data_IF_288294796047
#
_entry.id   IF_288294796047
#
_cell.length_a   1.000
_cell.length_b   1.000
_cell.length_c   1.000
_cell.angle_alpha   90.00
_cell.angle_beta   90.00
_cell.angle_gamma   90.00
#
_symmetry.space_group_name_H-M   'P 1'
#
loop_
_entity.id
_entity.type
_entity.pdbx_description
1 polymer ?
#
# COMPACT_ATOMS: atom_id res chain seq x y z
N UNK A 1 13.19 -19.58 -1.53
CA UNK A 1 11.78 -18.72 -1.03
C UNK A 1 11.30 -17.94 -1.90
N UNK A 2 11.46 -17.93 -3.26
CA UNK A 2 11.48 -17.03 -4.44
C UNK A 2 9.79 -18.12 -5.62
N UNK A 3 10.47 -19.30 -5.67
CA UNK A 3 9.44 -19.79 -6.64
C UNK A 3 7.57 -19.36 -6.25
N UNK A 4 6.80 -19.92 -5.47
CA UNK A 4 5.64 -20.51 -4.97
C UNK A 4 4.81 -18.95 -4.67
N UNK A 5 5.45 -17.87 -5.37
CA UNK A 5 4.21 -16.72 -5.18
C UNK A 5 3.68 -16.43 -6.29
N UNK A 6 3.44 -17.50 -7.21
CA UNK A 6 2.73 -17.18 -8.85
C UNK A 6 1.21 -17.65 -8.90
N UNK A 7 1.06 -18.28 -7.58
CA UNK A 7 -0.42 -19.06 -7.23
C UNK A 7 -1.58 -17.68 -7.26
N UNK A 8 -1.38 -16.54 -7.03
CA UNK A 8 -2.30 -15.68 -6.23
C UNK A 8 -2.59 -14.28 -7.48
N UNK A 9 -1.94 -14.45 -8.54
CA UNK A 9 -2.30 -13.78 -10.05
C UNK A 9 -4.07 -13.57 -10.25
N UNK A 10 -4.69 -13.06 -9.79
CA UNK A 10 -6.16 -12.30 -10.09
C UNK A 10 -5.75 -11.53 -11.32
N UNK A 11 -6.32 -11.13 -12.10
CA UNK A 11 -6.40 -9.44 -12.87
C UNK A 11 -7.61 -9.33 -13.33
N UNK A 12 -7.84 -8.51 -13.45
CA UNK A 12 -9.00 -7.33 -13.88
C UNK A 12 -9.23 -5.84 -14.86
N UNK A 13 -9.95 -6.14 -16.16
CA UNK A 13 -9.88 -5.96 -17.35
C UNK A 13 -11.27 -5.25 -17.42
N UNK A 14 -10.91 -3.38 -17.69
CA UNK A 14 -11.97 -3.07 -17.87
C UNK A 14 -12.04 -1.79 -18.81
N UNK A 15 -13.29 -1.02 -19.66
CA UNK A 15 -13.16 -0.21 -20.41
C UNK A 15 -14.54 0.94 -20.22
N UNK A 16 -14.23 1.86 -21.01
CA UNK A 16 -15.57 2.86 -21.04
C UNK A 16 -14.85 3.43 -22.31
N UNK A 17 -16.18 4.34 -22.91
CA UNK A 17 -15.88 5.35 -24.15
C UNK A 17 -15.69 6.62 -23.72
N UNK A 18 -15.07 7.38 -24.53
CA UNK A 18 -14.88 9.10 -24.51
C UNK A 18 -15.58 9.53 -26.03
N UNK A 19 -16.38 10.29 -25.98
CA UNK A 19 -16.72 11.05 -27.09
C UNK A 19 -15.99 12.51 -27.67
N UNK A 20 -15.81 12.80 -28.58
CA UNK A 20 -17.23 12.31 -30.10
C UNK A 20 -16.20 12.08 -31.25
N UNK A 21 -15.12 11.13 -30.98
CA UNK A 21 -14.15 10.75 -31.96
C UNK A 21 -14.08 9.10 -31.54
N UNK A 22 -14.39 8.10 -32.51
CA UNK A 22 -14.20 6.70 -32.39
C UNK A 22 -12.29 5.84 -31.61
N UNK A 23 -12.60 7.24 -30.38
CA UNK A 23 -11.34 6.24 -29.25
C UNK A 23 -12.24 6.00 -28.27
N UNK A 24 -11.74 4.66 -27.66
CA UNK A 24 -12.37 3.95 -26.31
C UNK A 24 -11.35 3.80 -25.25
N UNK A 25 -10.98 4.38 -24.00
CA UNK A 25 -10.24 4.34 -23.10
C UNK A 25 -10.34 2.80 -22.36
N UNK A 26 -9.39 2.10 -22.75
CA UNK A 26 -9.41 0.49 -22.23
C UNK A 26 -8.33 1.07 -21.08
N UNK A 27 -8.80 0.16 -20.12
CA UNK A 27 -7.91 0.96 -19.21
C UNK A 27 -6.96 -0.65 -18.40
N UNK A 28 -6.20 -1.17 -18.23
CA UNK A 28 -3.83 -1.33 -17.31
C UNK A 28 -2.90 -0.02 -16.22
N UNK A 29 -3.66 0.06 -14.81
CA UNK A 29 -2.27 0.44 -13.91
C UNK A 29 -1.65 -1.35 -13.85
N UNK A 30 -0.11 -1.19 -13.96
CA UNK A 30 0.48 -2.36 -13.92
C UNK A 30 1.00 -2.62 -12.09
N UNK A 31 0.20 -3.65 -11.36
CA UNK A 31 0.17 -4.36 -10.27
C UNK A 31 0.88 -5.26 -10.06
N UNK A 32 2.28 -5.70 -10.25
CA UNK A 32 3.10 -6.60 -10.45
C UNK A 32 2.74 -8.23 -9.39
N UNK A 33 1.71 -8.26 -8.52
CA UNK A 33 1.60 -9.13 -7.46
C UNK A 33 0.22 -8.86 -7.01
N UNK A 34 -1.15 -8.19 -7.13
CA UNK A 34 -1.97 -8.09 -6.82
C UNK A 34 -3.25 -7.68 -8.41
N UNK A 35 -3.39 -7.92 -9.13
CA UNK A 35 -4.40 -7.68 -10.45
C UNK A 35 -3.98 -6.69 -11.07
N UNK A 36 -3.86 -6.42 -12.20
CA UNK A 36 -4.39 -5.33 -13.24
C UNK A 36 -5.58 -4.75 -12.83
N UNK A 37 -5.77 -3.38 -13.27
CA UNK A 37 -6.78 -2.41 -12.74
C UNK A 37 -6.40 -1.02 -13.38
N UNK A 38 -7.72 -0.41 -13.67
CA UNK A 38 -6.73 0.74 -14.29
C UNK A 38 -8.17 1.72 -13.68
N UNK A 39 -7.80 3.52 -14.62
CA UNK A 39 -8.27 4.42 -14.19
C UNK A 39 -8.21 5.54 -15.49
N UNK A 40 -9.52 6.30 -15.59
CA UNK A 40 -9.12 8.05 -16.45
C UNK A 40 -10.17 8.72 -16.01
N UNK A 41 -10.33 9.71 -15.76
CA UNK A 41 -11.50 10.76 -15.13
C UNK A 41 -12.87 10.77 -15.80
N UNK A 42 -13.59 11.20 -14.88
CA UNK A 42 -15.21 10.84 -14.79
C UNK A 42 -15.65 11.39 -16.70
N UNK A 43 -16.52 10.88 -17.35
CA UNK A 43 -17.94 11.50 -17.45
C UNK A 43 -19.09 10.79 -17.82
N UNK A 44 -20.03 11.36 -17.19
CA UNK A 44 -21.25 10.45 -17.35
C UNK A 44 -21.66 9.31 -17.06
N UNK A 45 -23.01 8.97 -16.55
CA UNK A 45 -23.59 8.11 -15.83
C UNK A 45 -24.27 7.05 -16.88
N UNK A 46 -24.88 6.22 -16.36
CA UNK A 46 -25.43 4.74 -17.02
C UNK A 46 -25.29 4.65 -18.53
N UNK A 47 -24.39 4.21 -19.07
CA UNK A 47 -24.64 3.64 -20.08
C UNK A 47 -23.74 2.20 -20.51
N UNK A 48 -23.88 1.15 -20.01
CA UNK A 48 -23.63 0.14 -20.63
C UNK A 48 -23.74 0.10 -22.13
N UNK A 49 -22.87 1.00 -22.99
CA UNK A 49 -23.08 0.79 -24.94
C UNK A 49 -22.89 -0.34 -25.06
N UNK A 50 -23.43 -0.94 -26.26
CA UNK A 50 -22.75 -2.23 -27.14
C UNK A 50 -21.57 -2.23 -27.32
N UNK A 51 -21.07 -0.76 -27.71
CA UNK A 51 -19.87 -0.79 -28.12
C UNK A 51 -18.27 -0.87 -26.64
N UNK A 52 -18.53 -0.52 -25.59
CA UNK A 52 -17.83 -1.08 -23.94
C UNK A 52 -17.61 -2.62 -23.98
N UNK A 53 -19.17 -3.41 -24.18
CA UNK A 53 -19.07 -4.31 -24.06
C UNK A 53 -17.95 -5.26 -25.23
N UNK A 54 -18.15 -4.49 -26.42
CA UNK A 54 -17.14 -5.04 -27.44
C UNK A 54 -15.91 -4.95 -27.06
N UNK A 55 -15.61 -3.76 -26.31
CA UNK A 55 -13.96 -3.15 -26.21
C UNK A 55 -13.56 -4.03 -24.75
N UNK A 56 -14.22 -4.68 -24.01
CA UNK A 56 -13.94 -5.55 -22.77
C UNK A 56 -14.11 -6.85 -23.39
N UNK A 57 -14.71 -7.66 -24.58
CA UNK A 57 -14.80 -8.91 -25.01
C UNK A 57 -13.14 -8.69 -26.01
N UNK A 58 -12.71 -7.85 -26.54
CA UNK A 58 -11.70 -7.77 -27.54
C UNK A 58 -10.31 -7.71 -26.17
N UNK A 59 -10.50 -7.14 -25.42
CA UNK A 59 -9.31 -7.24 -23.89
C UNK A 59 -8.96 -8.20 -23.13
N UNK A 60 -10.23 -9.14 -22.62
CA UNK A 60 -10.36 -10.27 -22.51
C UNK A 60 -9.63 -10.92 -23.29
N UNK A 61 -10.03 -10.99 -24.74
CA UNK A 61 -9.19 -11.87 -25.67
C UNK A 61 -7.60 -11.59 -26.04
N UNK A 62 -7.33 -11.02 -25.40
CA UNK A 62 -5.56 -10.33 -25.63
C UNK A 62 -5.09 -11.00 -24.47
N UNK A 63 -5.45 -10.93 -23.15
CA UNK A 63 -5.51 -11.95 -22.04
C UNK A 63 -5.51 -13.17 -22.17
N UNK A 64 -6.49 -13.86 -22.61
CA UNK A 64 -7.10 -15.12 -22.50
C UNK A 64 -5.77 -15.44 -23.18
N UNK A 65 -4.76 -14.88 -24.08
CA UNK A 65 -3.54 -16.04 -24.68
C UNK A 65 -2.71 -16.52 -23.34
N UNK A 66 -2.70 -15.78 -22.22
CA UNK A 66 -1.51 -16.23 -20.88
C UNK A 66 -2.08 -15.98 -19.47
N UNK A 67 -3.58 -15.88 -19.41
CA UNK A 67 -4.62 -15.94 -18.10
C UNK A 67 -5.73 -16.54 -18.71
N UNK A 68 -6.08 -17.72 -17.55
CA UNK A 68 -6.99 -18.29 -17.72
C UNK A 68 -8.37 -17.88 -17.56
N UNK A 69 -9.63 -18.07 -18.09
CA UNK A 69 -10.83 -16.82 -17.94
C UNK A 69 -11.14 -16.44 -16.64
N UNK A 70 -11.09 -18.02 -16.00
CA UNK A 70 -11.58 -18.07 -14.45
C UNK A 70 -11.00 -16.74 -13.38
N UNK A 71 -9.70 -16.43 -14.05
CA UNK A 71 -8.60 -15.36 -13.25
C UNK A 71 -9.01 -13.69 -13.69
N UNK A 72 -9.97 -14.12 -15.33
CA UNK A 72 -9.90 -12.74 -15.44
C UNK A 72 -11.49 -11.90 -15.06
N UNK A 73 -11.47 -11.12 -14.25
CA UNK A 73 -12.80 -10.37 -13.59
C UNK A 73 -12.95 -9.31 -14.58
N UNK A 74 -14.58 -9.31 -15.08
CA UNK A 74 -14.86 -8.21 -15.88
C UNK A 74 -16.18 -7.44 -14.89
N UNK A 75 -15.95 -6.42 -14.70
CA UNK A 75 -17.26 -5.45 -14.19
C UNK A 75 -16.94 -4.41 -14.56
N UNK A 76 -17.73 -3.06 -14.03
CA UNK A 76 -18.27 -2.11 -14.29
C UNK A 76 -17.00 -0.97 -14.24
N UNK A 77 -16.81 0.47 -14.55
CA UNK A 77 -15.55 0.86 -14.12
C UNK A 77 -15.34 1.53 -12.87
N UNK A 78 -16.70 2.13 -12.08
CA UNK A 78 -16.32 2.66 -11.11
C UNK A 78 -16.00 1.64 -9.99
N UNK A 79 -16.88 0.07 -10.34
CA UNK A 79 -16.07 -1.22 -9.49
C UNK A 79 -14.39 -1.21 -9.88
N UNK A 80 -13.94 -1.27 -10.71
CA UNK A 80 -12.59 -1.65 -11.54
C UNK A 80 -11.95 -0.48 -10.42
N UNK A 81 -12.28 0.67 -10.61
CA UNK A 81 -11.28 2.02 -9.64
C UNK A 81 -11.13 1.85 -8.17
N UNK A 82 -12.74 1.63 -7.93
CA UNK A 82 -12.14 2.02 -6.40
C UNK A 82 -11.73 0.07 -5.55
N UNK A 83 -11.87 -1.00 -7.25
CA UNK A 83 -11.28 -2.57 -6.04
C UNK A 83 -10.17 -2.34 -5.88
N UNK A 84 -9.58 -1.27 -6.65
CA UNK A 84 -8.13 -1.36 -6.87
C UNK A 84 -7.31 -0.52 -5.88
N UNK A 85 -8.11 0.75 -5.25
CA UNK A 85 -8.03 1.80 -4.15
C UNK A 85 -8.46 0.80 -2.84
N UNK A 86 -9.09 0.37 -3.30
CA UNK A 86 -9.75 -1.02 -1.53
C UNK A 86 -8.92 -1.99 -0.93
N UNK A 87 -8.34 -2.89 -2.87
CA UNK A 87 -7.30 -3.82 -2.45
C UNK A 87 -6.08 -2.87 -1.66
N UNK A 88 -5.49 -1.88 -2.12
CA UNK A 88 -4.46 -1.42 -1.46
C UNK A 88 -4.80 -0.82 -0.16
N UNK A 89 -5.77 -0.04 -0.01
CA UNK A 89 -6.21 -0.16 1.35
C UNK A 89 -6.26 -0.91 2.77
N UNK A 90 -7.14 -2.28 2.13
CA UNK A 90 -7.11 -3.72 3.36
C UNK A 90 -5.72 -4.50 3.15
N UNK A 91 -4.27 -3.65 2.55
CA UNK A 91 -3.13 -4.13 2.57
C UNK A 91 -2.32 -3.38 3.72
N UNK A 92 -2.83 -2.33 3.37
CA UNK A 92 -2.05 -1.15 4.27
C UNK A 92 -2.85 -1.23 5.45
N UNK A 93 -4.28 -1.33 5.82
CA UNK A 93 -4.53 -1.08 6.93
C UNK A 93 -4.39 -3.03 8.20
N UNK A 94 -4.12 -3.89 6.99
CA UNK A 94 -3.81 -5.11 7.94
C UNK A 94 -2.04 -4.72 8.46
N UNK A 95 -1.16 -4.27 8.13
CA UNK A 95 0.02 -3.68 8.73
C UNK A 95 -0.28 -2.55 9.42
N UNK A 96 -1.44 -1.74 9.70
CA UNK A 96 -1.18 -0.92 10.54
C UNK A 96 -2.20 -1.14 12.11
N UNK A 97 -3.00 -2.36 11.44
CA UNK A 97 -3.57 -3.16 13.03
C UNK A 97 -2.39 -3.93 13.64
N UNK A 98 -1.16 -4.80 12.91
CA UNK A 98 -0.44 -5.78 13.49
C UNK A 98 0.81 -4.34 14.01
N UNK A 99 0.71 -3.21 13.52
CA UNK A 99 1.38 -2.43 14.62
C UNK A 99 0.72 -1.72 15.33
N UNK A 100 -0.35 -1.53 16.19
CA UNK A 100 -1.21 -1.18 17.01
C UNK A 100 -1.17 -2.20 17.76
N UNK A 101 -1.55 -3.23 17.48
CA UNK A 101 -0.95 -4.38 18.37
C UNK A 101 0.77 -4.71 18.97
N UNK A 102 1.56 -3.89 18.50
CA UNK A 102 3.00 -4.07 18.54
C UNK A 102 3.02 -3.20 19.78
N UNK A 103 2.35 -2.11 19.59
CA UNK A 103 2.72 -1.22 20.87
C UNK A 103 1.89 -1.85 22.45
N UNK A 104 0.79 -3.07 22.25
CA UNK A 104 -0.32 -3.30 23.19
C UNK A 104 1.13 -4.63 23.85
N UNK A 105 1.77 -5.10 22.65
CA UNK A 105 2.75 -6.28 23.42
C UNK A 105 3.91 -6.00 23.58
N UNK A 106 4.16 -4.51 23.39
CA UNK A 106 5.50 -3.75 24.02
C UNK A 106 5.27 -3.52 25.71
N UNK A 107 3.81 -3.03 25.46
CA UNK A 107 3.23 -2.36 27.22
C UNK A 107 2.40 -3.63 27.81
N UNK A 108 2.41 -5.04 27.28
CA UNK A 108 2.02 -6.36 28.04
C UNK A 108 3.56 -7.45 28.52
N UNK A 109 4.28 -7.30 27.76
CA UNK A 109 5.36 -8.13 27.40
C UNK A 109 5.21 -9.44 27.01
N UNK A 110 4.28 -9.18 26.14
CA UNK A 110 4.01 -10.45 24.88
C UNK A 110 4.56 -9.87 23.74
N UNK A 111 5.25 -10.74 23.06
CA UNK A 111 5.48 -11.13 21.45
C UNK A 111 4.77 -10.65 20.43
N UNK A 112 4.25 -9.72 19.69
CA UNK A 112 4.12 -9.60 18.38
C UNK A 112 3.82 -10.52 17.46
N UNK A 113 5.55 -11.27 17.13
CA UNK A 113 4.91 -12.35 16.67
C UNK A 113 4.29 -13.24 16.81
N UNK A 114 4.58 -13.77 17.84
CA UNK A 114 3.10 -14.76 18.46
C UNK A 114 2.03 -14.73 18.28
N UNK A 115 1.63 -13.22 18.61
CA UNK A 115 0.40 -13.05 18.50
C UNK A 115 0.08 -12.98 16.49
N UNK A 116 0.77 -12.51 15.80
CA UNK A 116 0.74 -12.51 14.56
C UNK A 116 0.57 -13.88 13.76
N UNK A 117 1.23 -14.64 14.42
CA UNK A 117 1.25 -16.22 14.39
C UNK A 117 -0.58 -16.93 14.83
N UNK A 118 -0.32 -16.69 15.78
CA UNK A 118 -1.96 -17.15 16.02
C UNK A 118 -2.91 -16.76 15.27
N UNK A 119 -2.75 -15.24 15.14
CA UNK A 119 -3.85 -14.53 14.29
C UNK A 119 -4.24 -15.20 12.67
N UNK A 120 -3.54 -15.30 12.53
CA UNK A 120 -2.89 -15.33 11.03
C UNK A 120 -2.79 -17.21 10.93
N UNK A 121 -3.46 -17.58 12.02
CA UNK A 121 -4.01 -19.21 11.77
C UNK A 121 -4.94 -19.38 11.61
N UNK A 122 -5.88 -18.28 11.65
CA UNK A 122 -7.37 -18.48 11.80
C UNK A 122 -7.30 -18.09 10.11
N UNK A 123 -8.03 -19.18 9.20
CA UNK A 123 -7.96 -19.31 7.21
C UNK A 123 -9.10 -17.94 7.12
N UNK A 124 -10.08 -17.26 7.84
CA UNK A 124 -10.55 -16.23 7.23
C UNK A 124 -9.66 -14.69 7.55
N UNK A 125 -8.82 -14.96 8.24
CA UNK A 125 -7.78 -13.77 8.32
C UNK A 125 -6.14 -14.09 7.28
N UNK A 126 -5.84 -15.26 7.72
CA UNK A 126 -4.81 -15.53 6.96
C UNK A 126 -3.39 -14.88 7.66
N UNK A 127 -2.69 -15.41 7.18
CA UNK A 127 -0.75 -15.36 7.32
C UNK A 127 0.06 -14.31 6.75
N UNK A 128 -0.51 -13.19 5.64
CA UNK A 128 -0.05 -12.49 4.75
C UNK A 128 -0.22 -11.07 5.31
N UNK A 129 0.74 -9.80 4.82
CA UNK A 129 0.24 -9.29 5.58
C UNK A 129 0.23 -8.67 7.12
N UNK A 130 0.40 -9.35 7.76
CA UNK A 130 0.75 -9.15 9.58
C UNK A 130 2.01 -9.35 10.25
N UNK A 131 2.80 -8.87 9.39
CA UNK A 131 4.37 -8.48 9.74
C UNK A 131 4.52 -6.96 10.46
N UNK A 132 4.86 -6.81 11.93
CA UNK A 132 4.82 -5.64 12.15
C UNK A 132 5.99 -5.32 12.26
N UNK A 133 6.14 -3.89 11.94
CA UNK A 133 7.50 -3.02 11.45
C UNK A 133 7.43 -1.68 12.03
N UNK A 134 8.20 -0.49 11.73
CA UNK A 134 8.82 0.77 11.73
C UNK A 134 7.41 1.40 10.79
N UNK A 135 6.69 1.28 9.93
CA UNK A 135 5.54 1.24 9.28
C UNK A 135 5.74 1.07 7.99
N UNK A 136 4.68 1.06 7.35
CA UNK A 136 4.29 0.61 5.69
C UNK A 136 5.11 1.80 5.08
N UNK A 137 5.52 1.56 3.87
CA UNK A 137 6.75 2.52 3.13
C UNK A 137 6.41 2.26 1.48
N UNK A 138 6.97 3.24 0.42
CA UNK A 138 6.68 3.14 -0.84
C UNK A 138 5.25 3.79 -1.26
N UNK A 139 5.33 4.37 -2.67
CA UNK A 139 4.59 5.50 -3.38
C UNK A 139 3.25 4.79 -3.82
N UNK A 140 2.60 3.51 -3.31
CA UNK A 140 1.25 2.94 -3.39
C UNK A 140 0.15 2.93 -2.50
N UNK A 141 0.63 2.55 -1.13
CA UNK A 141 -0.25 2.54 -0.05
C UNK A 141 -0.56 3.67 0.44
N UNK A 142 0.30 4.47 0.82
CA UNK A 142 -0.16 6.17 1.51
C UNK A 142 -1.21 6.99 0.48
N UNK A 143 -0.41 6.93 -0.92
CA UNK A 143 -1.15 7.62 -2.14
C UNK A 143 -2.37 7.33 -2.35
N UNK A 144 -2.88 5.76 -2.76
CA UNK A 144 -4.21 5.32 -2.44
C UNK A 144 -5.14 5.48 -1.17
N UNK A 145 -4.49 5.06 -0.58
CA UNK A 145 -5.79 5.36 0.62
C UNK A 145 -5.59 7.19 1.23
N UNK A 146 -5.47 8.11 0.67
CA UNK A 146 -5.05 9.43 0.57
C UNK A 146 -6.58 9.71 -0.19
N UNK A 147 -5.99 8.83 -1.59
CA UNK A 147 -7.00 8.96 -2.78
C UNK A 147 -8.46 8.78 -2.22
N UNK A 148 -8.42 7.48 -1.49
CA UNK A 148 -9.78 6.53 -0.79
C UNK A 148 -10.33 7.66 0.27
N UNK A 149 -9.77 8.45 0.50
CA UNK A 149 -9.80 9.46 2.07
C UNK A 149 -10.47 10.47 0.81
N UNK A 150 -9.93 11.48 -0.06
CA UNK A 150 -10.38 12.47 -0.40
C UNK A 150 -11.66 11.89 -1.27
N UNK A 151 -11.81 11.18 -1.96
CA UNK A 151 -13.39 9.89 -2.62
C UNK A 151 -14.29 9.97 -1.96
N UNK A 152 -14.11 9.49 -0.22
CA UNK A 152 -15.01 9.49 0.82
C UNK A 152 -15.48 10.88 1.19
N UNK A 153 -14.49 12.59 1.06
CA UNK A 153 -14.95 13.45 1.53
C UNK A 153 -15.56 14.09 0.38
N UNK A 154 -15.59 14.09 -1.25
CA UNK A 154 -15.57 14.85 -2.12
C UNK A 154 -17.65 13.77 -2.06
N UNK A 155 -17.68 12.59 -1.41
CA UNK A 155 -19.14 12.22 -1.73
C UNK A 155 -19.53 12.33 -0.08
N UNK A 156 -19.40 13.16 0.66
CA UNK A 156 -19.85 14.12 1.62
C UNK A 156 -19.69 12.37 2.98
N UNK A 157 -19.34 11.56 2.64
CA UNK A 157 -19.19 10.21 3.80
C UNK A 157 -18.08 10.21 4.73
N UNK A 158 -18.22 11.46 5.17
CA UNK A 158 -17.34 11.48 6.36
C UNK A 158 -16.53 10.69 6.85
N UNK A 159 -17.65 10.32 7.80
CA UNK A 159 -17.31 8.76 8.86
C UNK A 159 -16.69 7.60 8.17
N UNK A 160 -16.72 7.37 7.26
CA UNK A 160 -15.88 6.32 5.85
C UNK A 160 -14.63 7.04 5.87
N UNK A 161 -14.33 8.33 5.22
CA UNK A 161 -12.98 8.99 5.77
C UNK A 161 -12.27 9.32 6.79
N UNK A 162 -12.90 9.46 7.64
CA UNK A 162 -12.59 9.13 9.09
C UNK A 162 -11.81 8.10 9.18
N UNK A 163 -12.58 6.83 8.69
CA UNK A 163 -12.08 5.14 8.73
C UNK A 163 -11.07 5.10 8.21
N UNK A 164 -10.84 5.14 7.18
CA UNK A 164 -9.30 5.20 6.11
C UNK A 164 -8.22 6.14 6.45
N UNK A 165 -8.50 7.37 7.41
CA UNK A 165 -7.45 8.29 7.40
C UNK A 165 -6.88 7.34 8.73
N UNK A 166 -7.42 6.73 9.76
CA UNK A 166 -6.87 6.75 10.76
C UNK A 166 -6.04 5.15 10.26
N UNK A 167 -5.94 4.45 9.22
CA UNK A 167 -5.01 3.62 9.05
C UNK A 167 -3.44 4.24 8.63
N UNK A 168 -3.83 5.55 7.78
CA UNK A 168 -2.58 6.06 7.83
C UNK A 168 -1.89 6.75 8.76
N UNK A 169 -3.22 7.49 9.87
CA UNK A 169 -2.45 7.98 11.31
C UNK A 169 -1.82 7.44 11.95
N UNK A 170 -2.19 5.95 12.33
CA UNK A 170 -1.48 5.09 13.06
C UNK A 170 -0.11 4.51 12.15
N UNK A 171 0.09 4.27 11.34
CA UNK A 171 1.07 4.25 10.43
C UNK A 171 2.26 5.66 10.60
N UNK A 172 1.86 6.78 10.53
CA UNK A 172 2.32 7.59 11.01
C UNK A 172 3.22 7.85 12.19
N UNK A 173 2.24 7.18 13.45
CA UNK A 173 1.97 7.56 14.75
C UNK A 173 3.23 6.20 15.26
N UNK A 174 3.23 4.92 14.48
CA UNK A 174 3.88 4.08 14.28
C UNK A 174 5.84 4.53 14.25
N UNK A 175 5.72 4.88 13.07
CA UNK A 175 6.91 6.07 12.52
C UNK A 175 7.90 6.58 13.58
N UNK A 176 7.01 7.61 14.40
CA UNK A 176 7.14 8.00 15.34
C UNK A 176 7.43 7.81 16.31
N UNK A 177 6.79 6.91 17.05
CA UNK A 177 6.68 5.88 18.41
C UNK A 177 8.35 5.08 18.44
N UNK A 178 8.84 5.13 17.07
CA UNK A 178 10.10 3.95 16.89
C UNK A 178 11.29 4.89 17.18
N UNK A 179 11.38 6.00 16.62
CA UNK A 179 12.15 7.22 17.16
C UNK A 179 12.06 7.98 18.41
N UNK A 180 10.74 8.18 19.02
CA UNK A 180 10.39 8.37 20.08
C UNK A 180 11.47 7.41 21.49
N UNK A 181 10.83 6.19 20.84
CA UNK A 181 11.89 5.01 21.61
C UNK A 181 13.35 5.17 21.54
N UNK A 182 13.99 5.43 20.46
CA UNK A 182 15.43 5.73 19.83
C UNK A 182 16.21 6.50 20.91
N UNK A 183 15.43 7.61 21.32
CA UNK A 183 15.50 8.97 21.61
C UNK A 183 15.99 8.89 23.66
N UNK A 184 14.42 7.87 24.06
CA UNK A 184 14.16 7.30 25.12
C UNK A 184 15.71 6.37 25.74
N UNK A 185 15.65 5.43 24.92
CA UNK A 185 16.72 4.35 25.23
C UNK A 185 17.78 4.94 25.14
N UNK A 186 18.24 5.85 24.56
CA UNK A 186 19.55 7.39 24.71
C UNK A 186 19.81 7.95 25.91
N UNK A 187 18.55 8.00 26.73
CA UNK A 187 18.86 8.40 27.65
C UNK A 187 18.19 9.89 27.46
N UNK A 188 17.40 9.99 26.67
CA UNK A 188 16.12 11.06 26.33
C UNK A 188 17.33 12.58 25.93
N UNK A 189 18.52 12.15 25.46
CA UNK A 189 19.32 12.98 24.10
C UNK A 189 19.90 13.07 23.35
N UNK A 190 19.69 12.97 21.86
CA UNK A 190 20.47 12.06 20.97
C UNK A 190 21.63 13.74 20.18
N UNK A 191 21.74 14.47 20.33
CA UNK A 191 22.53 15.69 19.83
C UNK A 191 24.04 15.41 19.91
N UNK A 192 24.47 15.56 18.90
CA UNK A 192 26.03 14.93 18.81
C UNK A 192 26.30 13.37 18.30
N UNK A 193 25.22 12.43 19.01
CA UNK A 193 25.31 11.19 19.57
C UNK A 193 25.68 10.44 17.90
N UNK A 194 27.11 9.99 17.61
CA UNK A 194 26.55 9.22 16.24
C UNK A 194 25.79 7.86 15.96
N UNK A 195 25.05 7.39 15.19
CA UNK A 195 23.78 6.78 14.54
C UNK A 195 24.09 5.96 13.44
N UNK A 196 24.25 4.67 13.74
CA UNK A 196 24.53 3.91 12.30
C UNK A 196 23.05 3.69 11.89
N UNK A 197 22.67 3.62 10.60
CA UNK A 197 21.43 3.20 10.25
C UNK A 197 21.46 2.37 9.11
N UNK A 198 20.91 1.19 8.79
CA UNK A 198 21.31 0.30 7.80
C UNK A 198 20.23 0.10 7.20
N UNK A 199 20.24 -0.11 5.74
CA UNK A 199 18.68 0.59 5.28
C UNK A 199 18.54 1.54 5.17
N UNK A 200 17.96 2.27 3.48
CA UNK A 200 17.30 3.69 3.63
C UNK A 200 16.16 3.35 2.60
N UNK A 201 16.44 2.33 1.55
CA UNK A 201 15.37 1.77 0.34
C UNK A 201 13.99 1.56 1.61
N UNK A 202 12.56 1.60 1.16
CA UNK A 202 11.36 1.34 1.45
C UNK A 202 10.93 -0.26 1.98
N UNK A 203 11.75 -0.71 0.81
CA UNK A 203 11.80 -2.20 1.17
C UNK A 203 13.36 -2.86 0.98
N UNK A 204 13.29 -4.01 0.93
CA UNK A 204 14.53 -5.22 0.56
C UNK A 204 14.63 -5.64 -0.98
N UNK A 205 15.82 -4.98 -1.59
CA UNK A 205 15.77 -5.44 -3.49
C UNK A 205 15.43 -4.63 -3.82
N UNK A 206 15.49 -3.22 -3.30
CA UNK A 206 15.31 -2.16 -4.68
C UNK A 206 16.03 -1.19 -4.24
N UNK A 207 16.24 0.25 -4.93
CA UNK A 207 16.94 1.23 -4.79
C UNK A 207 15.89 3.09 -4.47
N UNK A 208 14.38 2.21 -4.44
CA UNK A 208 13.23 2.78 -4.17
C UNK A 208 13.39 3.51 -2.97
N UNK A 209 13.36 4.82 -2.57
CA UNK A 209 13.16 5.65 -1.53
C UNK A 209 12.17 6.16 -1.30
N UNK A 210 11.09 6.32 -2.25
CA UNK A 210 9.44 7.26 -2.03
C UNK A 210 8.80 6.33 -0.62
N UNK A 211 8.72 7.34 0.14
CA UNK A 211 7.88 6.78 1.15
C UNK A 211 8.42 6.44 2.48
N UNK A 212 9.81 5.79 2.38
CA UNK A 212 10.80 5.36 3.21
C UNK A 212 10.60 5.14 4.46
N UNK A 213 10.21 4.81 5.34
CA UNK A 213 9.96 4.99 7.25
C UNK A 213 11.71 4.83 7.35
N UNK A 214 12.45 4.93 6.93
CA UNK A 214 13.96 5.36 7.67
C UNK A 214 14.02 6.69 6.95
N UNK A 215 13.59 7.38 6.03
CA UNK A 215 13.83 9.15 5.39
C UNK A 215 12.65 9.36 7.14
N UNK A 216 11.76 9.54 7.38
CA UNK A 216 10.95 9.81 8.48
C UNK A 216 11.62 9.38 9.82
N UNK A 217 12.32 8.09 10.39
CA UNK A 217 13.28 8.13 11.10
C UNK A 217 14.07 9.14 11.41
N UNK A 218 14.85 9.10 10.16
CA UNK A 218 16.19 9.93 10.24
C UNK A 218 15.91 11.11 10.22
N UNK A 219 14.61 11.57 9.56
CA UNK A 219 14.32 13.46 9.73
C UNK A 219 13.91 13.75 11.01
N UNK A 220 13.16 12.95 11.64
CA UNK A 220 13.18 13.09 13.16
C UNK A 220 14.40 13.08 14.33
N UNK A 221 15.40 12.11 13.94
CA UNK A 221 16.76 12.18 14.62
C UNK A 221 17.60 13.02 14.40
N UNK A 222 17.65 13.51 13.15
CA UNK A 222 18.22 15.03 12.87
C UNK A 222 17.97 15.98 13.73
N UNK A 223 16.50 16.22 13.93
CA UNK A 223 15.66 17.18 14.11
C UNK A 223 16.33 17.33 16.20
N UNK A 224 16.67 16.23 16.28
CA UNK A 224 17.18 16.17 17.77
C UNK A 224 18.96 16.20 17.42
N UNK A 225 19.36 17.04 16.47
CA UNK A 225 20.63 16.91 16.44
C UNK A 225 21.83 15.72 16.19
N UNK A 226 21.10 14.29 15.78
CA UNK A 226 21.70 13.18 15.86
C UNK A 226 22.86 13.10 14.69
N UNK A 227 24.62 12.88 14.53
CA UNK A 227 24.93 12.68 13.67
C UNK A 227 24.68 10.89 13.27
N UNK A 228 24.02 11.14 12.23
CA UNK A 228 23.48 10.10 11.21
C UNK A 228 24.82 9.65 10.27
N UNK A 229 24.49 7.95 10.42
CA UNK A 229 25.24 7.55 9.02
C UNK A 229 24.74 6.61 8.43
N UNK A 230 24.08 6.54 7.04
CA UNK A 230 23.26 5.58 6.64
C UNK A 230 24.21 4.40 5.65
N UNK A 231 23.63 3.34 5.89
CA UNK A 231 24.27 2.19 4.75
C UNK A 231 23.47 1.64 4.23
N UNK A 232 23.00 1.53 2.98
CA UNK A 232 22.14 0.78 2.02
C UNK A 232 22.71 0.28 0.86
N UNK A 233 22.71 -1.23 0.43
CA UNK A 233 23.47 -1.99 -0.12
C UNK A 233 22.97 -1.84 -2.33
N UNK A 234 21.99 -0.81 -2.46
CA UNK A 234 21.04 -0.42 -3.28
C UNK A 234 20.83 1.08 -3.72
N UNK A 235 20.59 1.49 -2.37
CA UNK A 235 20.32 2.95 -2.42
C UNK A 235 22.05 4.18 -3.12
N UNK A 236 21.80 4.89 -4.47
CA UNK A 236 23.42 5.76 -4.21
C UNK A 236 23.56 6.83 -3.74
N UNK A 237 24.29 7.08 -3.36
CA UNK A 237 24.70 8.22 -2.38
C UNK A 237 24.26 9.70 -2.89
N UNK A 238 23.78 9.95 -4.50
CA UNK A 238 23.43 10.74 -5.09
C UNK A 238 21.85 10.94 -5.48
N UNK A 239 21.23 10.59 -4.35
CA UNK A 239 19.51 11.05 -4.54
C UNK A 239 19.38 11.51 -2.75
#
# INVERSE_FOLDING_TARGET
LAPELCHLAQFTLICCPSAPINHFSCSCSFCLRVALFFTSPAAFKNFISFLGAAAVAQLVRVYENWVPRDRIITTNTWSSELSKLAANAFLAQRISSINAISAICEATGADVREVSHAVGFDSRIGNRFLQASVGFGGSCFQKDVLSLVYLCESLNLKKVADYWMGVIEINQWQRRRFSDKIIAELFNTITDKKIAVFGFAFKKNTGDTRESSAIHVISHLLEERAKISVYDPKVRKYH
#
